data_IF_919963904481
#
_entry.id   IF_919963904481
#
_cell.length_a   1.000
_cell.length_b   1.000
_cell.length_c   1.000
_cell.angle_alpha   90.00
_cell.angle_beta   90.00
_cell.angle_gamma   90.00
#
_symmetry.space_group_name_H-M   'P 1'
#
loop_
_entity.id
_entity.type
_entity.pdbx_description
1 polymer ?
#
# COMPACT_ATOMS: atom_id res chain seq x y z
N UNK A 1 7.93 43.97 -2.14
CA UNK A 1 7.30 43.28 -3.50
C UNK A 1 6.66 42.49 -2.84
N UNK A 2 5.37 41.98 -3.39
CA UNK A 2 4.24 40.83 -2.85
C UNK A 2 4.73 39.80 -3.68
N UNK A 3 5.26 38.20 -3.01
CA UNK A 3 5.44 37.17 -3.84
C UNK A 3 3.98 36.72 -4.69
N UNK A 4 4.87 36.37 -5.69
CA UNK A 4 4.22 36.36 -7.31
C UNK A 4 3.38 34.97 -6.83
N UNK A 5 2.30 35.15 -7.45
CA UNK A 5 0.84 33.56 -7.20
C UNK A 5 1.61 32.90 -7.99
N UNK A 6 1.48 31.21 -7.17
CA UNK A 6 1.64 29.85 -7.32
C UNK A 6 1.26 29.73 -9.04
N UNK A 7 1.66 29.38 -9.89
CA UNK A 7 0.59 29.09 -10.97
C UNK A 7 -0.09 28.09 -10.76
N UNK A 8 -1.67 28.45 -11.50
CA UNK A 8 -2.75 27.68 -11.55
C UNK A 8 -2.41 26.21 -12.48
N UNK A 9 -3.05 25.48 -12.30
CA UNK A 9 -2.80 23.96 -12.39
C UNK A 9 -2.72 23.67 -13.61
N UNK A 10 -4.12 24.38 -13.93
CA UNK A 10 -4.39 24.97 -15.30
C UNK A 10 -3.41 25.07 -16.56
N UNK A 11 -2.18 26.20 -16.33
CA UNK A 11 -1.79 26.76 -17.02
C UNK A 11 -0.69 25.96 -17.92
N UNK A 12 -0.28 24.53 -17.20
CA UNK A 12 0.33 23.32 -17.89
C UNK A 12 -0.60 22.21 -18.47
N UNK A 13 -1.43 22.60 -19.06
CA UNK A 13 -2.09 21.23 -19.34
C UNK A 13 -2.70 21.71 -20.97
N UNK A 14 -2.09 21.30 -21.72
CA UNK A 14 -2.82 20.94 -23.05
C UNK A 14 -4.51 21.52 -23.27
N UNK A 15 -5.00 22.20 -24.13
CA UNK A 15 -6.25 22.85 -24.53
C UNK A 15 -7.54 21.86 -25.12
N UNK A 16 -6.32 20.68 -25.27
CA UNK A 16 -7.61 19.43 -25.38
C UNK A 16 -8.03 18.64 -24.27
N UNK A 17 -7.25 18.91 -23.09
CA UNK A 17 -7.56 18.05 -21.79
C UNK A 17 -8.59 19.10 -21.55
N UNK A 18 -7.92 20.67 -21.15
CA UNK A 18 -8.89 21.44 -20.56
C UNK A 18 -10.23 21.81 -20.84
N UNK A 19 -10.49 21.50 -22.46
CA UNK A 19 -11.88 21.08 -22.97
C UNK A 19 -12.71 19.91 -22.79
N UNK A 20 -12.34 19.16 -22.22
CA UNK A 20 -13.25 17.51 -21.73
C UNK A 20 -13.50 17.95 -20.53
N UNK A 21 -15.14 17.85 -20.71
CA UNK A 21 -15.57 18.39 -19.15
C UNK A 21 -15.74 17.40 -18.31
N UNK A 22 -15.54 15.96 -18.65
CA UNK A 22 -15.41 14.66 -17.37
C UNK A 22 -14.01 14.77 -16.95
N UNK A 23 -13.07 14.66 -18.03
CA UNK A 23 -12.05 15.15 -17.22
C UNK A 23 -11.49 16.13 -15.92
N UNK A 24 -12.02 17.58 -17.08
CA UNK A 24 -11.89 18.85 -15.39
C UNK A 24 -12.92 18.58 -13.97
N UNK A 25 -14.50 17.58 -14.55
CA UNK A 25 -14.80 17.28 -13.48
C UNK A 25 -14.20 16.45 -12.02
N UNK A 26 -13.82 15.33 -13.22
CA UNK A 26 -12.92 14.49 -11.93
C UNK A 26 -11.52 15.25 -11.37
N UNK A 27 -10.83 15.92 -12.19
CA UNK A 27 -9.61 16.53 -11.60
C UNK A 27 -10.52 17.44 -10.66
N UNK A 28 -11.28 18.41 -10.82
CA UNK A 28 -11.93 19.71 -9.51
C UNK A 28 -12.50 18.61 -8.38
N UNK A 29 -13.39 17.78 -8.59
CA UNK A 29 -13.52 16.96 -7.54
C UNK A 29 -12.89 16.10 -7.01
N UNK A 30 -11.53 15.97 -7.43
CA UNK A 30 -10.08 15.22 -6.81
C UNK A 30 -9.22 16.41 -6.18
N UNK A 31 -9.45 16.11 -4.96
CA UNK A 31 -8.82 16.98 -3.61
C UNK A 31 -7.50 16.65 -3.63
N UNK A 32 -6.88 16.13 -4.78
CA UNK A 32 -5.39 15.88 -4.84
C UNK A 32 -3.79 16.75 -4.49
N UNK A 33 -2.71 16.42 -4.02
CA UNK A 33 -2.00 17.40 -3.40
C UNK A 33 -0.84 16.79 -5.13
N UNK A 34 -1.15 15.35 -5.73
CA UNK A 34 -0.34 14.90 -6.58
C UNK A 34 -0.88 14.20 -7.79
N UNK A 35 -0.46 14.19 -8.95
CA UNK A 35 -0.65 13.27 -9.84
C UNK A 35 0.85 12.75 -10.64
N UNK A 36 1.16 11.54 -11.17
CA UNK A 36 1.55 10.67 -11.50
C UNK A 36 0.91 9.73 -12.29
N UNK A 37 2.05 10.42 -13.54
CA UNK A 37 1.85 9.63 -14.61
C UNK A 37 3.02 8.60 -15.23
N UNK A 38 2.47 7.51 -15.54
CA UNK A 38 3.80 6.41 -16.15
C UNK A 38 3.24 5.98 -17.36
N UNK A 39 4.65 6.66 -18.31
CA UNK A 39 4.49 5.67 -20.11
C UNK A 39 5.59 4.85 -19.68
N UNK A 40 5.10 4.44 -20.05
CA UNK A 40 6.09 2.49 -20.17
C UNK A 40 6.90 2.33 -21.50
N UNK A 41 7.44 3.43 -22.36
CA UNK A 41 8.84 3.00 -23.00
C UNK A 41 9.47 3.86 -23.16
N UNK A 42 10.71 3.19 -22.44
CA UNK A 42 12.46 3.43 -23.00
C UNK A 42 13.02 4.43 -21.70
N UNK A 43 14.47 3.57 -21.58
CA UNK A 43 14.97 3.72 -20.13
C UNK A 43 15.83 4.94 -20.48
N UNK A 44 15.50 6.03 -19.18
CA UNK A 44 16.70 7.17 -18.60
C UNK A 44 16.72 8.64 -19.64
N UNK A 45 15.46 9.49 -19.16
CA UNK A 45 16.08 10.84 -18.82
C UNK A 45 14.55 11.57 -18.56
N UNK A 46 14.68 12.24 -17.34
CA UNK A 46 13.00 13.08 -17.37
C UNK A 46 12.51 13.44 -18.55
N UNK A 47 11.16 13.70 -18.73
CA UNK A 47 10.38 13.80 -20.11
C UNK A 47 9.47 14.92 -19.22
N UNK A 48 8.93 16.08 -19.81
CA UNK A 48 8.37 16.42 -20.05
C UNK A 48 7.07 16.01 -20.85
N UNK A 49 5.81 16.13 -20.91
CA UNK A 49 5.00 15.90 -21.71
C UNK A 49 5.24 17.02 -22.76
N UNK A 50 5.58 16.34 -23.84
CA UNK A 50 5.72 16.57 -25.70
C UNK A 50 4.50 16.25 -26.35
N UNK A 51 3.60 17.45 -26.59
CA UNK A 51 2.59 17.32 -27.63
C UNK A 51 2.88 16.54 -29.09
N UNK A 52 2.74 15.38 -29.17
CA UNK A 52 2.01 14.48 -30.40
C UNK A 52 3.33 12.96 -30.29
N UNK A 53 3.81 12.54 -29.13
CA UNK A 53 4.54 11.48 -29.21
C UNK A 53 3.54 10.05 -28.97
N UNK A 54 2.69 10.22 -28.55
CA UNK A 54 1.30 9.27 -28.38
C UNK A 54 0.69 8.32 -29.64
N UNK A 55 1.48 7.29 -30.20
CA UNK A 55 0.71 6.93 -31.50
C UNK A 55 0.74 5.50 -31.24
N UNK A 56 0.22 4.80 -30.58
CA UNK A 56 -0.09 3.11 -30.37
C UNK A 56 -1.52 2.72 -29.59
N UNK A 57 -2.32 2.19 -29.92
CA UNK A 57 -3.38 1.20 -29.80
C UNK A 57 -3.53 0.87 -28.35
N UNK A 58 -2.07 0.77 -27.65
CA UNK A 58 -1.38 0.26 -26.51
C UNK A 58 -1.15 0.71 -25.89
N UNK A 59 -1.05 2.07 -25.71
CA UNK A 59 -0.55 3.05 -23.89
C UNK A 59 -1.56 2.61 -22.91
N UNK A 60 -1.83 1.84 -21.98
CA UNK A 60 -2.26 1.81 -21.03
C UNK A 60 -1.49 3.48 -19.90
N UNK A 61 -2.84 3.84 -19.63
CA UNK A 61 -2.27 5.25 -18.19
C UNK A 61 -2.39 4.41 -17.22
N UNK A 62 -1.99 4.63 -16.41
CA UNK A 62 -2.32 4.38 -14.99
C UNK A 62 -2.09 5.77 -13.72
N UNK A 63 -3.42 6.07 -13.48
CA UNK A 63 -3.57 6.87 -12.46
C UNK A 63 -3.51 6.20 -10.93
N UNK A 64 -2.37 6.69 -10.35
CA UNK A 64 -3.00 6.27 -8.71
C UNK A 64 -3.19 7.07 -7.53
N UNK A 65 -4.66 7.40 -7.00
CA UNK A 65 -4.90 8.40 -6.07
C UNK A 65 -3.85 7.95 -4.46
N UNK A 66 -3.38 8.99 -4.41
CA UNK A 66 -2.94 8.86 -2.79
C UNK A 66 -4.05 9.87 -1.55
N UNK A 67 -4.12 8.86 -0.79
CA UNK A 67 -4.98 9.90 0.34
C UNK A 67 -4.16 9.51 1.78
N UNK A 68 -4.10 10.60 2.37
CA UNK A 68 -3.04 11.10 3.67
C UNK A 68 -3.76 10.88 5.11
N UNK A 69 -5.01 10.06 4.59
CA UNK A 69 -5.92 9.55 5.91
C UNK A 69 -6.43 8.84 6.22
N UNK A 70 -6.67 8.04 5.12
CA UNK A 70 -7.09 6.74 5.68
C UNK A 70 -6.40 5.47 4.57
N UNK A 71 -5.05 5.49 4.09
CA UNK A 71 -4.22 4.13 3.59
C UNK A 71 -4.63 3.49 2.35
N UNK A 72 -5.96 3.65 1.77
CA UNK A 72 -6.43 3.09 1.03
C UNK A 72 -6.33 3.05 -0.37
N UNK A 73 -5.44 2.10 -1.43
CA UNK A 73 -5.07 2.05 -2.57
C UNK A 73 -5.75 1.36 -3.27
N UNK A 74 -6.51 2.98 -4.05
CA UNK A 74 -7.68 2.35 -5.31
C UNK A 74 -7.30 2.44 -6.81
N UNK A 75 -6.66 1.26 -7.18
CA UNK A 75 -6.27 1.48 -9.13
C UNK A 75 -7.65 1.75 -9.52
N UNK A 76 -7.53 3.29 -10.33
CA UNK A 76 -8.17 2.99 -11.39
C UNK A 76 -7.48 3.05 -12.55
N UNK A 77 -8.10 1.79 -13.53
CA UNK A 77 -7.69 1.83 -14.62
C UNK A 77 -8.90 2.20 -15.16
N UNK A 78 -8.72 2.63 -16.70
CA UNK A 78 -9.90 2.80 -17.49
C UNK A 78 -10.48 1.50 -17.97
N UNK A 79 -11.62 1.21 -17.42
CA UNK A 79 -12.14 0.18 -18.36
C UNK A 79 -13.74 0.25 -17.42
N UNK A 80 -14.42 0.55 -17.92
CA UNK A 80 -16.32 0.37 -17.40
C UNK A 80 -16.33 -0.88 -16.24
N UNK A 81 -15.30 -1.29 -15.55
CA UNK A 81 -15.66 -2.78 -14.39
C UNK A 81 -14.48 -2.49 -14.09
N UNK A 82 -13.79 -1.63 -12.92
CA UNK A 82 -12.44 -2.16 -12.37
C UNK A 82 -12.13 -3.48 -11.50
N UNK A 83 -11.26 -4.30 -12.39
CA UNK A 83 -10.83 -5.56 -11.50
C UNK A 83 -9.71 -4.90 -10.13
N UNK A 84 -10.47 -5.35 -8.93
CA UNK A 84 -9.78 -5.22 -7.75
C UNK A 84 -9.00 -6.28 -7.49
N UNK A 85 -7.46 -5.62 -7.27
CA UNK A 85 -6.61 -6.36 -6.83
C UNK A 85 -6.47 -6.26 -5.34
N UNK A 86 -6.54 -7.31 -4.70
CA UNK A 86 -6.59 -7.13 -3.47
C UNK A 86 -5.36 -5.73 -2.45
N UNK A 87 -5.72 -4.69 -2.03
CA UNK A 87 -5.32 -4.24 -1.42
C UNK A 87 -4.32 -4.19 -0.55
N UNK A 88 -2.78 -4.21 -0.98
CA UNK A 88 -1.90 -4.26 0.08
C UNK A 88 -1.94 -3.26 0.86
N UNK A 89 -2.32 -3.20 2.18
CA UNK A 89 -2.53 -2.30 3.10
C UNK A 89 -0.98 -1.93 3.52
N UNK A 90 -0.81 -0.47 3.88
CA UNK A 90 0.03 0.41 3.10
C UNK A 90 1.38 0.03 4.56
N UNK A 91 0.59 -0.65 5.68
CA UNK A 91 1.07 -1.31 6.65
C UNK A 91 1.97 -2.77 6.96
N UNK A 92 1.12 -3.39 5.61
CA UNK A 92 1.51 -5.04 5.61
C UNK A 92 2.62 -4.83 4.51
N UNK A 93 2.33 -3.93 3.68
CA UNK A 93 3.99 -3.56 2.65
C UNK A 93 5.13 -3.13 3.24
N UNK A 94 5.14 -2.40 4.70
CA UNK A 94 5.95 -1.94 5.12
C UNK A 94 6.72 -2.71 6.44
N UNK A 95 5.77 -3.92 6.74
CA UNK A 95 5.77 -5.05 7.42
C UNK A 95 6.23 -5.85 6.99
N UNK A 96 6.48 -6.15 4.91
CA UNK A 96 6.69 -7.11 4.47
C UNK A 96 8.46 -6.91 4.00
N UNK A 97 8.69 -5.45 4.24
CA UNK A 97 9.98 -5.18 3.51
C UNK A 97 11.27 -5.05 4.89
N UNK A 98 10.69 -4.76 6.27
CA UNK A 98 11.12 -5.04 7.15
C UNK A 98 11.50 -6.21 7.77
N UNK A 99 10.59 -7.39 7.31
CA UNK A 99 11.23 -8.93 7.11
C UNK A 99 12.06 -9.55 6.60
N UNK A 100 12.21 -9.02 4.87
CA UNK A 100 12.66 -9.53 4.14
C UNK A 100 14.36 -8.71 3.24
N UNK A 101 14.32 -7.84 4.21
CA UNK A 101 15.24 -6.47 3.84
C UNK A 101 16.31 -6.87 4.61
N UNK A 102 16.63 -8.03 5.08
CA UNK A 102 17.88 -8.17 5.92
C UNK A 102 18.03 -7.13 7.10
N UNK A 103 17.79 -6.09 7.17
CA UNK A 103 17.95 -4.67 8.29
C UNK A 103 17.64 -5.74 9.35
N UNK A 104 18.61 -6.02 10.27
CA UNK A 104 18.40 -6.25 11.78
C UNK A 104 17.60 -4.84 11.97
N UNK A 105 16.48 -5.22 12.27
CA UNK A 105 15.44 -4.17 12.64
C UNK A 105 15.88 -3.24 13.66
N UNK A 106 16.15 -2.23 13.77
CA UNK A 106 16.92 -0.82 14.73
C UNK A 106 16.52 -0.91 15.43
N UNK A 107 17.05 -1.34 16.44
CA UNK A 107 16.79 -2.38 17.81
C UNK A 107 15.15 -2.11 18.01
N UNK A 108 14.27 -3.04 17.71
CA UNK A 108 13.15 -3.18 18.76
C UNK A 108 13.08 -2.48 20.27
N UNK A 109 14.08 -2.94 20.30
CA UNK A 109 14.33 -2.78 22.21
C UNK A 109 13.81 -1.31 22.55
N UNK A 110 13.03 -1.71 23.13
CA UNK A 110 12.34 -0.45 23.97
C UNK A 110 13.11 0.67 24.61
N UNK A 111 13.18 1.66 24.11
CA UNK A 111 14.12 2.95 24.67
C UNK A 111 14.28 3.02 26.36
N UNK A 112 12.79 2.68 26.61
CA UNK A 112 12.55 3.11 27.97
C UNK A 112 12.76 1.96 29.10
N UNK A 113 13.13 2.58 29.97
CA UNK A 113 13.55 1.75 31.70
C UNK A 113 12.11 1.11 32.02
N UNK A 114 12.15 0.22 32.67
CA UNK A 114 11.32 0.10 33.35
C UNK A 114 9.62 -0.22 33.28
N UNK A 115 9.58 -0.48 31.68
CA UNK A 115 8.21 0.31 30.99
C UNK A 115 7.09 -0.03 31.10
N UNK A 116 6.90 -1.64 31.62
CA UNK A 116 5.60 -2.03 32.53
C UNK A 116 5.54 -1.59 33.97
N UNK A 117 6.83 -0.47 33.95
CA UNK A 117 6.34 0.22 35.29
C UNK A 117 6.45 -1.13 37.13
N UNK A 118 7.04 -2.42 36.73
CA UNK A 118 7.10 -3.35 37.60
C UNK A 118 8.21 -3.21 38.98
N UNK A 119 9.28 -2.14 38.79
CA UNK A 119 9.74 -1.97 39.57
C UNK A 119 9.49 -0.10 40.07
N UNK A 120 9.43 -0.14 41.29
CA UNK A 120 8.12 0.91 42.09
C UNK A 120 8.45 0.54 44.03
N UNK A 121 8.24 1.57 44.26
CA UNK A 121 7.86 1.41 45.61
C UNK A 121 6.43 1.29 46.55
N UNK A 122 5.41 0.58 46.15
CA UNK A 122 4.47 0.00 46.03
C UNK A 122 3.81 0.97 45.56
N UNK A 123 2.22 0.73 46.45
CA UNK A 123 0.73 1.25 45.44
C UNK A 123 0.79 2.80 45.80
N UNK A 124 0.59 4.03 44.67
CA UNK A 124 0.87 5.11 44.98
C UNK A 124 1.96 5.66 44.93
N UNK A 125 2.94 5.13 44.80
CA UNK A 125 4.24 5.45 44.03
C UNK A 125 4.89 5.71 43.11
N UNK A 126 6.25 6.34 42.83
CA UNK A 126 6.68 6.17 41.48
C UNK A 126 7.49 5.35 40.80
N UNK A 127 6.62 5.08 39.55
CA UNK A 127 8.08 3.69 39.15
C UNK A 127 9.76 3.99 38.59
N UNK A 128 10.63 2.95 38.84
CA UNK A 128 11.55 3.66 38.83
C UNK A 128 12.05 3.77 37.66
N UNK A 129 13.24 4.71 37.56
CA UNK A 129 12.99 5.59 36.02
C UNK A 129 12.41 6.35 35.36
N UNK A 130 11.35 6.39 36.27
CA UNK A 130 9.71 7.49 35.81
C UNK A 130 10.17 8.66 36.50
N UNK A 131 9.71 9.66 36.60
CA UNK A 131 9.34 10.76 36.56
C UNK A 131 7.62 11.24 37.26
N UNK A 132 7.27 11.27 38.12
CA UNK A 132 5.62 11.62 38.21
C UNK A 132 5.80 13.34 39.04
N UNK A 133 4.49 14.01 38.91
CA UNK A 133 4.01 14.77 39.21
C UNK A 133 1.85 14.68 39.61
N UNK A 134 2.02 14.87 40.63
CA UNK A 134 0.38 15.05 41.16
C UNK A 134 -0.47 14.13 41.43
N UNK A 135 -1.62 14.01 40.64
CA UNK A 135 -2.95 12.66 41.12
C UNK A 135 -2.47 11.63 39.81
N UNK A 136 -0.98 10.71 40.38
CA UNK A 136 -0.87 9.73 39.69
C UNK A 136 0.34 8.66 40.32
N UNK A 137 0.19 7.21 40.41
CA UNK A 137 0.79 6.95 40.81
C UNK A 137 0.94 5.15 40.65
N UNK A 138 2.09 4.20 41.40
CA UNK A 138 1.89 2.65 40.58
C UNK A 138 0.96 2.11 41.48
N UNK A 139 0.16 1.23 40.87
CA UNK A 139 -1.14 0.79 41.19
C UNK A 139 -1.15 -0.83 40.32
N UNK A 140 -1.58 -1.82 41.47
CA UNK A 140 -1.32 -3.22 40.96
C UNK A 140 -2.96 -3.28 40.38
N UNK A 141 -3.80 -2.95 40.32
CA UNK A 141 -4.74 -3.01 39.79
C UNK A 141 -5.22 -1.86 38.59
N UNK A 142 -3.88 -1.76 38.16
CA UNK A 142 -3.84 -0.94 37.03
C UNK A 142 -2.99 -1.28 35.51
N UNK A 143 -2.56 -2.34 36.12
CA UNK A 143 -1.77 -3.57 35.48
C UNK A 143 -2.34 -4.04 34.09
N UNK A 144 -2.24 -3.77 32.77
CA UNK A 144 -2.19 -4.73 31.80
C UNK A 144 -1.41 -6.15 31.68
N UNK A 145 -0.03 -5.89 32.07
CA UNK A 145 0.96 -6.91 32.16
C UNK A 145 1.31 -7.14 33.53
N UNK A 146 2.07 -7.90 33.85
CA UNK A 146 2.97 -7.64 35.32
C UNK A 146 1.85 -8.04 36.70
N UNK A 147 2.83 -7.30 37.30
CA UNK A 147 2.04 -6.76 38.57
C UNK A 147 1.99 -4.83 39.03
N UNK A 148 2.25 -4.45 38.11
CA UNK A 148 1.89 -3.02 38.28
C UNK A 148 1.70 -2.24 36.71
N UNK A 149 0.78 -1.18 37.18
CA UNK A 149 0.88 -0.26 36.17
C UNK A 149 0.96 0.97 36.51
N UNK A 150 0.59 2.49 36.02
CA UNK A 150 0.25 3.30 37.06
C UNK A 150 -1.14 3.86 36.35
N UNK A 151 -1.65 4.64 37.50
CA UNK A 151 -3.23 5.34 37.39
C UNK A 151 -3.49 7.22 37.38
N UNK A 152 -3.96 7.62 36.76
CA UNK A 152 -4.23 9.02 37.29
C UNK A 152 -5.58 8.26 37.78
N UNK A 153 -5.93 9.37 38.96
CA UNK A 153 -6.89 8.84 40.58
C UNK A 153 -7.98 10.24 40.26
N UNK A 154 -8.71 10.14 40.17
CA UNK A 154 -9.82 10.96 39.90
C UNK A 154 -10.33 11.37 41.80
N UNK A 155 -10.58 10.43 42.23
CA UNK A 155 -9.88 10.46 44.09
C UNK A 155 -9.27 11.54 44.51
N UNK A 156 -8.54 12.21 44.13
CA UNK A 156 -7.29 13.07 44.60
C UNK A 156 -7.58 14.20 44.56
N UNK A 157 -7.04 15.48 45.40
CA UNK A 157 -6.87 16.70 45.25
C UNK A 157 -6.54 17.54 43.78
N UNK A 158 -5.71 17.12 42.94
CA UNK A 158 -5.19 17.69 42.42
C UNK A 158 -5.87 18.23 40.71
N UNK A 159 -6.67 17.05 40.46
CA UNK A 159 -7.15 17.38 39.17
C UNK A 159 -6.50 16.87 38.07
N UNK A 160 -5.05 16.69 38.50
CA UNK A 160 -4.23 16.73 36.95
C UNK A 160 -3.45 15.73 37.40
N UNK A 161 -2.90 15.16 36.56
CA UNK A 161 -1.43 14.10 37.10
C UNK A 161 -0.10 14.61 35.45
N UNK A 162 1.09 13.96 35.79
CA UNK A 162 1.57 13.83 34.70
C UNK A 162 2.85 12.67 35.16
N UNK A 163 3.07 11.46 34.64
CA UNK A 163 4.20 10.81 34.00
C UNK A 163 5.07 10.88 32.95
N UNK A 164 6.04 10.58 33.36
CA UNK A 164 7.30 11.00 32.16
C UNK A 164 8.44 10.12 32.36
N UNK A 165 9.15 10.04 31.22
CA UNK A 165 10.65 9.27 31.43
C UNK A 165 11.70 9.81 29.97
N UNK A 166 12.55 10.28 30.55
CA UNK A 166 13.70 11.44 29.52
C UNK A 166 14.76 10.33 29.28
N UNK A 167 14.54 9.80 27.89
CA UNK A 167 15.31 9.12 26.97
C UNK A 167 16.36 10.06 26.46
N UNK A 168 17.98 9.76 26.61
CA UNK A 168 18.82 10.87 26.29
C UNK A 168 19.25 9.66 25.17
N UNK A 169 20.40 10.69 24.34
CA UNK A 169 21.08 9.86 22.93
C UNK A 169 20.18 9.66 22.33
N UNK A 170 18.83 10.86 21.67
CA UNK A 170 18.13 10.60 20.73
C UNK A 170 18.65 11.22 19.49
N UNK A 171 18.62 10.35 18.25
CA UNK A 171 19.49 11.33 17.35
C UNK A 171 18.68 12.32 16.04
N UNK A 172 19.03 13.50 15.88
CA UNK A 172 18.01 14.41 15.77
C UNK A 172 17.64 14.02 14.27
N UNK A 173 16.99 13.89 13.43
CA UNK A 173 16.20 13.56 12.21
C UNK A 173 15.79 12.08 12.01
N UNK A 174 15.63 11.39 13.26
CA UNK A 174 15.46 10.23 13.34
C UNK A 174 13.88 10.37 13.24
N UNK A 175 13.10 9.06 13.14
CA UNK A 175 11.80 9.09 14.10
C UNK A 175 11.49 8.10 14.77
N UNK A 176 10.34 8.56 15.88
CA UNK A 176 10.34 7.82 17.52
C UNK A 176 9.07 8.25 17.32
N UNK A 177 9.03 6.55 17.75
CA UNK A 177 7.53 6.53 18.28
C UNK A 177 7.36 6.03 19.87
N UNK A 178 6.59 6.83 20.09
CA UNK A 178 5.77 6.33 21.85
C UNK A 178 4.44 6.04 21.41
N UNK A 179 4.43 4.39 22.24
CA UNK A 179 3.42 4.10 22.43
C UNK A 179 2.99 3.69 24.03
N UNK A 180 1.61 3.70 24.11
CA UNK A 180 1.12 3.48 25.57
C UNK A 180 -0.40 2.91 25.51
N UNK A 181 -0.32 1.57 25.93
CA UNK A 181 -1.70 1.17 26.14
C UNK A 181 -2.46 2.04 27.53
N UNK A 182 -3.23 2.26 27.54
CA UNK A 182 -3.91 2.96 28.05
C UNK A 182 -5.82 2.34 28.47
N UNK A 183 -5.98 1.95 29.84
CA UNK A 183 -7.81 1.81 29.86
C UNK A 183 -8.11 2.75 30.56
N UNK A 184 -9.55 3.52 30.23
CA UNK A 184 -9.99 4.01 30.96
C UNK A 184 -11.41 3.89 31.85
N UNK A 185 -11.47 3.70 32.72
CA UNK A 185 -12.77 3.39 33.76
C UNK A 185 -14.15 4.09 32.96
N UNK A 186 -15.74 3.55 32.59
CA UNK A 186 -16.24 4.31 32.29
C UNK A 186 -16.78 5.54 32.76
N UNK A 187 -16.64 5.97 34.33
CA UNK A 187 -17.16 6.94 35.07
C UNK A 187 -15.61 8.15 34.54
N UNK A 188 -14.65 7.47 34.38
CA UNK A 188 -13.57 8.47 34.32
C UNK A 188 -13.45 9.61 33.28
N UNK A 189 -13.89 10.98 33.70
CA UNK A 189 -14.04 11.81 33.02
C UNK A 189 -12.68 12.97 33.54
N UNK A 190 -11.94 13.52 32.33
CA UNK A 190 -10.72 14.53 32.64
C UNK A 190 -11.05 15.18 30.95
N UNK A 191 -11.08 16.85 30.91
CA UNK A 191 -11.12 17.77 30.06
C UNK A 191 -9.89 17.68 29.29
N UNK A 192 -8.73 16.87 29.56
CA UNK A 192 -7.20 16.93 28.77
C UNK A 192 -6.93 15.75 29.18
N UNK A 193 -6.90 14.68 28.17
CA UNK A 193 -5.61 13.84 28.12
C UNK A 193 -4.80 13.68 27.33
N UNK A 194 -3.58 13.39 27.22
CA UNK A 194 -2.55 13.76 25.85
C UNK A 194 -1.24 13.01 26.29
N UNK A 195 -0.65 12.44 25.24
CA UNK A 195 0.61 11.51 24.92
C UNK A 195 1.45 12.54 24.05
N UNK A 196 2.59 12.53 24.46
CA UNK A 196 3.40 13.35 24.06
C UNK A 196 5.03 12.97 24.10
N UNK A 197 5.70 13.50 22.65
CA UNK A 197 7.32 13.75 22.62
C UNK A 197 7.84 14.72 23.06
N UNK A 198 8.22 15.32 23.72
CA UNK A 198 8.66 16.52 24.10
C UNK A 198 10.47 16.14 23.79
N UNK A 199 10.96 17.10 22.71
CA UNK A 199 12.62 17.22 22.32
C UNK A 199 13.08 17.98 23.32
N UNK A 200 14.36 17.74 23.80
CA UNK A 200 15.09 18.12 24.59
C UNK A 200 16.61 18.61 24.08
N UNK A 201 16.86 19.37 24.05
CA UNK A 201 18.46 19.79 23.65
C UNK A 201 19.58 19.13 25.14
N UNK A 202 20.67 19.82 24.62
CA UNK A 202 21.12 19.55 25.56
C UNK A 202 21.48 19.75 27.50
N UNK A 203 21.04 21.23 27.77
CA UNK A 203 20.92 22.09 28.13
C UNK A 203 19.22 21.32 29.38
N UNK A 204 19.08 20.42 28.83
CA UNK A 204 17.53 20.03 28.66
C UNK A 204 15.84 20.73 28.88
N UNK A 205 16.18 21.63 27.89
CA UNK A 205 15.48 22.95 27.67
C UNK A 205 14.83 22.34 26.01
N UNK A 206 13.51 22.38 26.37
CA UNK A 206 12.46 21.88 25.58
C UNK A 206 12.25 22.88 24.21
N UNK A 207 12.72 22.40 22.98
CA UNK A 207 12.81 22.61 21.77
C UNK A 207 12.02 22.18 20.76
N UNK A 208 10.46 21.63 20.58
CA UNK A 208 9.89 21.14 20.06
C UNK A 208 8.89 19.75 21.33
N UNK A 209 7.80 19.97 20.97
CA UNK A 209 6.84 18.62 21.21
C UNK A 209 5.94 18.77 20.14
N UNK A 210 5.65 17.05 19.96
CA UNK A 210 4.23 16.00 19.06
C UNK A 210 3.67 15.81 20.01
N UNK A 211 2.43 16.06 20.29
CA UNK A 211 1.34 15.52 20.91
C UNK A 211 -0.01 14.80 20.11
N UNK A 212 -0.42 14.08 20.95
CA UNK A 212 -2.10 14.16 20.68
C UNK A 212 -3.21 13.70 21.60
N UNK A 213 -3.85 14.43 21.37
CA UNK A 213 -5.59 14.44 22.43
C UNK A 213 -6.23 12.96 21.93
N UNK A 214 -6.22 12.63 23.29
CA UNK A 214 -7.08 11.53 23.70
C UNK A 214 -8.23 11.58 24.01
N UNK A 215 -8.62 12.90 24.23
CA UNK A 215 -10.00 12.76 24.73
C UNK A 215 -11.41 12.25 24.31
N UNK A 216 -12.34 11.50 24.79
CA UNK A 216 -12.70 11.00 23.83
C UNK A 216 -12.84 10.03 22.95
N UNK A 217 -11.47 9.73 23.24
CA UNK A 217 -10.96 8.41 21.97
C UNK A 217 -10.61 6.94 23.01
N UNK A 218 -10.85 7.05 24.54
CA UNK A 218 -10.70 5.69 25.35
C UNK A 218 -11.79 5.59 26.12
N UNK A 219 -12.01 4.26 26.50
CA UNK A 219 -12.92 3.57 26.55
C UNK A 219 -12.24 2.29 28.04
N UNK A 220 -13.57 1.82 28.45
CA UNK A 220 -13.29 0.59 29.65
C UNK A 220 -12.54 -0.67 28.81
N UNK A 221 -11.95 -0.69 28.17
CA UNK A 221 -10.78 -1.75 27.57
C UNK A 221 -9.18 -1.11 27.21
N UNK A 222 -8.36 -2.03 27.61
CA UNK A 222 -7.38 -1.46 26.90
C UNK A 222 -6.88 -1.81 25.56
N UNK A 223 -6.44 -0.11 25.37
CA UNK A 223 -6.13 0.54 23.90
C UNK A 223 -4.81 0.96 23.88
N UNK A 224 -3.94 0.52 22.91
CA UNK A 224 -2.77 1.31 22.40
C UNK A 224 -2.84 2.75 21.86
N UNK A 225 -2.12 3.56 22.12
CA UNK A 225 -2.61 4.71 21.86
C UNK A 225 -0.73 5.05 20.99
N UNK A 226 -0.37 6.25 20.20
CA UNK A 226 0.80 6.27 19.45
C UNK A 226 0.88 7.72 19.57
N UNK A 227 2.10 8.23 19.57
CA UNK A 227 2.97 9.58 18.99
C UNK A 227 3.84 8.97 17.72
N UNK A 228 4.10 9.71 16.76
CA UNK A 228 5.32 9.38 16.11
C UNK A 228 5.81 10.81 15.76
N UNK A 229 7.12 10.97 15.61
CA UNK A 229 7.70 12.08 15.89
C UNK A 229 9.18 12.27 15.28
N UNK A 230 9.45 13.40 14.16
CA UNK A 230 11.08 13.42 13.85
C UNK A 230 11.43 13.92 14.80
N UNK A 231 12.65 13.56 14.90
CA UNK A 231 13.86 14.56 16.44
C UNK A 231 13.98 15.48 15.41
N UNK A 232 13.84 17.06 16.27
CA UNK A 232 13.98 18.25 15.43
C UNK A 232 16.06 18.01 15.57
N UNK A 233 16.03 18.79 14.81
CA UNK A 233 17.77 19.56 14.80
C UNK A 233 18.24 20.36 16.39
N UNK A 234 19.12 19.55 16.83
CA UNK A 234 20.25 20.10 18.19
C UNK A 234 19.02 19.06 19.67
N UNK A 235 18.30 18.07 19.23
CA UNK A 235 17.52 17.29 19.79
C UNK A 235 18.50 16.40 20.60
N UNK A 236 18.58 16.27 21.83
CA UNK A 236 19.37 15.34 22.62
C UNK A 236 18.93 14.34 23.18
N UNK A 237 17.86 14.70 23.70
CA UNK A 237 16.89 13.51 24.74
C UNK A 237 15.34 13.79 23.85
N UNK A 238 14.41 12.66 24.03
CA UNK A 238 13.24 12.76 23.76
C UNK A 238 12.48 12.72 25.34
N UNK A 239 11.53 12.95 26.13
CA UNK A 239 10.55 12.92 26.80
C UNK A 239 9.40 12.67 26.43
N UNK A 240 9.25 11.57 26.93
CA UNK A 240 7.89 10.84 26.34
C UNK A 240 6.88 10.93 27.87
N UNK A 241 6.05 11.44 27.66
CA UNK A 241 4.51 11.75 28.26
C UNK A 241 3.26 11.51 28.27
N UNK A 242 3.06 11.13 29.58
CA UNK A 242 1.46 11.04 29.71
C UNK A 242 0.86 12.28 30.53
N UNK A 243 -0.32 12.40 30.16
CA UNK A 243 -0.95 13.79 30.90
C UNK A 243 -2.43 13.62 30.86
N UNK A 244 -3.08 14.38 32.38
CA UNK A 244 -4.00 13.72 32.45
C UNK A 244 -4.38 15.26 33.00
N UNK A 245 -5.76 16.31 33.03
CA UNK A 245 -6.20 17.21 33.65
C UNK A 245 -7.47 17.23 33.47
N UNK A 246 -8.07 18.35 34.60
CA UNK A 246 -9.38 18.66 34.72
C UNK A 246 -10.28 17.16 34.79
N UNK A 247 -9.73 16.81 36.25
CA UNK A 247 -10.35 15.30 36.33
C UNK A 247 -11.47 15.43 36.78
N UNK A 248 -12.22 15.29 36.61
CA UNK A 248 -14.03 15.82 37.45
C UNK A 248 -14.62 14.45 37.93
N UNK A 249 -14.67 12.94 37.85
CA UNK A 249 -15.74 12.40 37.90
C UNK A 249 -14.65 10.74 38.33
N UNK A 250 -15.93 9.86 39.03
CA UNK A 250 -14.78 8.79 39.67
C UNK A 250 -13.75 8.14 38.67
N UNK A 251 -13.90 7.15 39.52
CA UNK A 251 -12.62 5.86 38.77
C UNK A 251 -11.20 6.22 37.96
N UNK A 252 -10.38 5.72 37.18
CA UNK A 252 -9.07 6.22 36.81
C UNK A 252 -9.05 5.35 35.47
N UNK A 253 -7.57 6.46 35.05
CA UNK A 253 -6.93 6.16 33.69
C UNK A 253 -6.09 5.50 34.05
N UNK A 254 -5.91 3.89 33.21
CA UNK A 254 -4.73 3.10 33.63
C UNK A 254 -3.56 3.01 32.37
N UNK A 255 -2.82 2.85 32.60
CA UNK A 255 -2.05 2.58 31.54
C UNK A 255 -0.78 1.80 32.23
N UNK A 256 0.29 1.45 31.26
CA UNK A 256 0.91 0.29 31.33
C UNK A 256 1.81 -0.49 30.19
N UNK A 257 2.65 -0.64 29.97
CA UNK A 257 3.67 -1.09 29.11
C UNK A 257 4.25 -0.56 27.97
N UNK A 258 4.36 0.52 28.36
CA UNK A 258 5.03 2.28 27.62
C UNK A 258 5.95 1.76 26.77
N UNK A 259 5.93 2.04 25.15
CA UNK A 259 6.86 1.57 24.63
C UNK A 259 7.95 2.69 23.63
N UNK A 260 9.05 3.43 23.60
CA UNK A 260 9.43 4.33 22.89
C UNK A 260 10.63 3.53 22.02
N UNK A 261 10.42 3.18 20.60
CA UNK A 261 10.93 2.50 19.72
C UNK A 261 11.53 3.75 18.38
N UNK A 262 12.78 3.25 17.82
CA UNK A 262 12.63 3.75 16.46
C UNK A 262 12.06 3.50 16.18
N UNK A 263 11.36 4.19 14.89
CA UNK A 263 10.10 4.16 13.68
C UNK A 263 11.76 4.40 12.43
N UNK A 264 10.85 3.55 11.62
CA UNK A 264 11.79 3.53 10.28
C UNK A 264 11.18 5.09 9.49
N UNK A 265 12.05 6.01 9.37
CA UNK A 265 11.76 7.43 8.98
C UNK A 265 11.58 7.20 7.28
N UNK A 266 10.68 6.43 6.87
CA UNK A 266 10.25 6.28 4.99
C UNK A 266 9.96 8.08 4.88
N UNK A 267 10.95 7.92 4.26
CA UNK A 267 11.27 9.87 3.16
C UNK A 267 10.54 9.69 2.55
N UNK A 268 10.14 8.61 1.82
CA UNK A 268 9.23 8.65 0.26
C UNK A 268 9.48 7.11 0.16
N UNK A 269 8.04 7.04 -0.22
CA UNK A 269 7.87 5.29 -0.85
C UNK A 269 6.89 5.09 -2.39
N UNK A 270 7.71 5.00 -3.09
CA UNK A 270 7.10 4.73 -4.34
C UNK A 270 6.98 3.20 -4.55
N UNK A 271 5.42 2.95 -4.99
CA UNK A 271 5.01 1.46 -5.30
C UNK A 271 4.65 1.54 -6.67
N UNK A 272 5.60 0.82 -7.37
CA UNK A 272 4.99 1.07 -8.88
C UNK A 272 5.31 -0.74 -9.27
N UNK A 273 4.02 -1.03 -10.72
CA UNK A 273 4.24 -1.99 -11.53
C UNK A 273 5.58 -1.69 -12.47
N UNK A 274 6.53 -3.12 -12.53
CA UNK A 274 7.85 -2.84 -12.90
C UNK A 274 7.82 -4.65 -13.80
N UNK A 275 7.98 -4.23 -15.05
CA UNK A 275 8.02 -5.46 -16.04
C UNK A 275 9.55 -5.40 -16.51
N UNK A 276 10.55 -6.17 -16.29
CA UNK A 276 11.94 -6.18 -16.72
C UNK A 276 11.60 -7.95 -17.15
N UNK A 277 11.84 -8.14 -18.89
CA UNK A 277 11.86 -9.50 -19.60
C UNK A 277 12.88 -10.36 -19.01
N UNK A 278 13.71 -9.64 -18.47
CA UNK A 278 15.43 -10.37 -17.92
C UNK A 278 14.69 -11.40 -16.74
N UNK A 279 13.71 -11.11 -15.91
CA UNK A 279 13.37 -11.30 -14.82
C UNK A 279 12.01 -11.56 -14.18
N UNK A 280 11.14 -11.35 -15.43
CA UNK A 280 9.52 -11.61 -15.17
C UNK A 280 9.77 -12.43 -16.32
N UNK A 281 8.38 -13.77 -16.16
CA UNK A 281 8.27 -14.50 -16.77
C UNK A 281 7.02 -13.91 -18.26
N UNK A 282 6.86 -12.68 -17.84
CA UNK A 282 5.23 -12.84 -18.52
C UNK A 282 5.41 -10.46 -18.17
N UNK A 283 4.79 -10.34 -19.50
CA UNK A 283 4.44 -9.01 -19.19
C UNK A 283 2.99 -8.18 -18.88
N UNK A 284 2.37 -9.35 -18.04
CA UNK A 284 0.73 -9.89 -17.97
C UNK A 284 1.10 -9.98 -16.33
N UNK A 285 2.53 -10.36 -16.00
CA UNK A 285 2.57 -10.92 -14.50
C UNK A 285 3.88 -9.82 -14.04
N UNK A 286 3.42 -8.57 -14.27
CA UNK A 286 4.22 -7.43 -13.65
C UNK A 286 4.71 -7.70 -11.97
N UNK A 287 5.62 -7.59 -11.45
CA UNK A 287 6.16 -7.40 -9.84
C UNK A 287 5.79 -6.24 -9.66
N UNK A 288 5.75 -5.81 -8.43
CA UNK A 288 5.14 -5.20 -7.47
C UNK A 288 6.68 -4.56 -6.95
N UNK A 289 7.25 -3.35 -7.63
CA UNK A 289 8.66 -2.96 -7.17
C UNK A 289 8.21 -1.93 -5.99
N UNK A 290 8.22 -2.18 -4.56
CA UNK A 290 8.51 -1.41 -3.45
C UNK A 290 9.66 -0.60 -3.37
N UNK A 291 10.04 0.34 -3.33
CA UNK A 291 10.81 1.40 -2.85
C UNK A 291 10.48 2.13 -2.32
N UNK A 292 11.49 2.52 -0.90
CA UNK A 292 11.52 3.23 0.32
C UNK A 292 12.88 4.15 0.39
N UNK A 293 12.83 5.06 0.30
CA UNK A 293 13.47 6.33 1.19
C UNK A 293 13.63 5.85 2.60
N UNK A 294 14.78 6.22 2.61
CA UNK A 294 15.21 6.23 4.29
C UNK A 294 16.39 7.28 4.78
N UNK A 295 16.68 7.72 5.69
CA UNK A 295 17.43 8.56 5.53
C UNK A 295 19.36 7.83 5.74
N UNK A 296 19.00 6.35 5.35
CA UNK A 296 20.11 5.87 4.73
C UNK A 296 20.59 5.25 3.75
N UNK A 297 19.11 5.22 2.91
CA UNK A 297 19.29 5.03 0.95
C UNK A 297 17.96 4.78 1.04
N UNK A 298 17.76 4.14 -0.45
CA UNK A 298 16.43 3.85 -0.92
C UNK A 298 16.56 2.31 -1.28
N UNK A 299 15.40 1.39 -0.51
CA UNK A 299 15.50 0.01 -0.44
C UNK A 299 14.44 -0.34 -1.47
N UNK A 300 14.66 -0.93 -2.53
CA UNK A 300 13.90 -1.61 -3.17
C UNK A 300 13.09 -3.25 -2.95
N UNK A 301 12.79 -3.15 -3.23
CA UNK A 301 11.71 -4.99 -3.22
C UNK A 301 10.48 -4.98 -3.84
N UNK A 302 10.87 -6.79 -4.35
CA UNK A 302 9.94 -7.05 -5.58
C UNK A 302 9.04 -8.17 -4.95
N UNK A 303 7.74 -7.68 -5.22
CA UNK A 303 6.83 -8.33 -4.69
C UNK A 303 6.48 -9.15 -5.94
N UNK A 304 6.07 -10.49 -5.88
CA UNK A 304 5.85 -11.40 -6.91
C UNK A 304 4.31 -11.66 -6.41
N UNK A 305 3.46 -11.44 -7.70
CA UNK A 305 1.92 -12.01 -7.89
C UNK A 305 2.13 -13.34 -7.79
N UNK A 306 1.28 -14.39 -6.58
CA UNK A 306 1.98 -15.63 -6.09
C UNK A 306 1.19 -17.07 -7.20
N UNK A 307 1.20 -16.40 -8.42
CA UNK A 307 0.56 -17.30 -9.50
C UNK A 307 2.19 -17.54 -10.37
N UNK A 308 2.05 -19.17 -10.21
CA UNK A 308 3.77 -19.55 -10.74
C UNK A 308 2.82 -20.09 -12.48
N UNK A 309 3.78 -18.98 -13.21
CA UNK A 309 3.63 -19.01 -14.51
C UNK A 309 3.53 -20.32 -15.16
N UNK A 310 4.57 -20.95 -15.14
CA UNK A 310 4.59 -22.21 -15.59
C UNK A 310 3.35 -23.12 -15.36
N UNK A 311 2.96 -22.90 -13.76
CA UNK A 311 1.16 -23.54 -13.58
C UNK A 311 0.19 -23.57 -14.42
N UNK A 312 -0.57 -24.15 -13.43
CA UNK A 312 -1.66 -24.80 -14.61
C UNK A 312 -2.89 -24.61 -13.11
N UNK A 313 -2.93 -23.57 -12.82
CA UNK A 313 -3.90 -23.44 -11.58
C UNK A 313 -5.08 -24.20 -11.47
N UNK A 314 -5.79 -24.23 -12.35
CA UNK A 314 -7.31 -24.45 -12.94
C UNK A 314 -7.07 -26.04 -12.88
N UNK A 315 -5.83 -26.30 -13.82
CA UNK A 315 -5.53 -28.35 -14.44
C UNK A 315 -6.32 -28.22 -15.34
N UNK A 316 -6.36 -27.20 -16.47
CA UNK A 316 -7.00 -27.51 -17.82
C UNK A 316 -6.52 -27.64 -18.83
N UNK A 317 -5.00 -27.90 -18.60
CA UNK A 317 -3.95 -28.33 -19.15
C UNK A 317 -3.26 -26.83 -20.41
N UNK A 318 -3.78 -25.55 -19.98
CA UNK A 318 -3.18 -24.63 -20.70
C UNK A 318 -2.05 -24.19 -19.16
N UNK A 319 -1.09 -23.37 -19.71
CA UNK A 319 0.13 -22.54 -18.18
C UNK A 319 -0.69 -20.96 -18.22
N UNK A 320 -0.97 -20.97 -16.75
CA UNK A 320 -1.11 -19.56 -16.46
C UNK A 320 -0.43 -18.44 -17.28
N UNK A 321 0.65 -18.69 -17.60
CA UNK A 321 1.15 -17.40 -18.53
C UNK A 321 0.24 -17.68 -19.68
N UNK A 322 0.40 -18.60 -20.30
CA UNK A 322 -0.67 -18.76 -21.67
C UNK A 322 -1.99 -18.66 -21.51
N UNK A 323 -2.97 -18.85 -20.81
CA UNK A 323 -3.93 -18.13 -20.52
C UNK A 323 -4.15 -16.38 -20.34
N UNK A 324 -3.02 -15.70 -19.28
CA UNK A 324 -2.68 -14.32 -19.56
C UNK A 324 -2.60 -14.05 -20.79
N UNK A 325 -1.68 -14.44 -21.60
CA UNK A 325 -1.27 -14.24 -22.81
C UNK A 325 -2.56 -13.86 -24.10
N UNK A 326 -3.66 -15.14 -23.96
CA UNK A 326 -4.83 -14.96 -24.44
C UNK A 326 -5.71 -14.17 -23.75
N UNK A 327 -5.44 -13.99 -22.47
CA UNK A 327 -6.43 -12.91 -22.39
C UNK A 327 -7.73 -13.71 -21.54
N UNK A 328 -7.24 -14.92 -21.03
CA UNK A 328 -8.53 -15.99 -20.03
C UNK A 328 -8.16 -16.15 -19.03
N UNK A 329 -9.02 -16.50 -18.07
CA UNK A 329 -8.50 -16.51 -16.50
C UNK A 329 -7.97 -17.91 -15.73
N UNK A 330 -6.62 -17.78 -15.30
CA UNK A 330 -6.05 -19.07 -14.55
C UNK A 330 -6.36 -19.68 -13.91
N UNK A 331 -7.73 -19.30 -13.22
CA UNK A 331 -8.69 -20.10 -12.22
C UNK A 331 -9.91 -20.42 -12.48
N UNK A 332 -10.38 -20.55 -13.81
CA UNK A 332 -11.46 -20.77 -14.48
C UNK A 332 -10.89 -22.07 -15.54
N UNK A 333 -11.26 -23.30 -15.17
CA UNK A 333 -11.10 -24.27 -16.10
C UNK A 333 -11.94 -24.63 -17.70
N UNK A 334 -12.86 -23.38 -17.41
CA UNK A 334 -13.63 -23.55 -18.90
C UNK A 334 -13.18 -22.16 -19.31
N UNK A 335 -11.97 -21.58 -19.43
CA UNK A 335 -11.83 -20.14 -19.52
C UNK A 335 -10.47 -20.48 -20.44
N UNK A 336 -10.48 -21.10 -21.46
CA UNK A 336 -9.32 -21.73 -22.19
C UNK A 336 -9.30 -21.26 -23.84
N UNK A 337 -8.10 -20.64 -24.19
CA UNK A 337 -7.85 -21.08 -25.87
C UNK A 337 -8.24 -22.31 -26.60
N UNK A 338 -9.17 -22.22 -26.42
CA UNK A 338 -9.82 -23.92 -27.03
C UNK A 338 -10.17 -23.75 -28.32
N UNK A 339 -10.08 -24.02 -29.84
CA UNK A 339 -10.53 -24.08 -30.91
C UNK A 339 -11.37 -25.30 -31.50
N UNK A 340 -12.50 -24.70 -31.94
CA UNK A 340 -13.19 -25.84 -32.20
C UNK A 340 -13.84 -25.91 -33.53
N UNK A 341 -14.74 -26.81 -33.85
CA UNK A 341 -14.96 -27.11 -35.88
C UNK A 341 -16.53 -26.25 -35.00
N UNK A 342 -16.71 -24.88 -35.78
CA UNK A 342 -18.24 -24.19 -36.01
C UNK A 342 -19.19 -25.12 -36.58
N UNK A 343 -20.58 -25.27 -36.32
CA UNK A 343 -21.27 -25.33 -37.73
C UNK A 343 -21.03 -24.43 -38.59
N UNK A 344 -21.21 -25.72 -39.46
CA UNK A 344 -20.76 -24.60 -41.48
C UNK A 344 -21.58 -23.73 -41.38
N UNK A 345 -22.97 -23.58 -41.03
CA UNK A 345 -23.72 -22.59 -41.63
C UNK A 345 -24.13 -22.10 -42.81
N UNK A 346 -24.19 -21.32 -43.74
CA UNK A 346 -24.16 -20.84 -44.88
C UNK A 346 -22.69 -20.84 -45.67
N UNK A 347 -21.41 -21.44 -44.88
CA UNK A 347 -19.98 -21.78 -45.49
C UNK A 347 -20.50 -22.78 -47.02
N UNK A 348 -19.24 -21.87 -47.98
CA UNK A 348 -19.16 -23.31 -48.61
C UNK A 348 -18.93 -24.72 -49.33
N UNK A 349 -19.56 -25.11 -50.21
CA UNK A 349 -18.80 -26.42 -50.51
C UNK A 349 -17.85 -27.48 -49.78
N UNK A 350 -16.95 -26.68 -49.67
CA UNK A 350 -15.92 -27.15 -49.10
C UNK A 350 -14.82 -25.88 -47.87
N UNK A 351 -15.53 -25.74 -47.28
CA UNK A 351 -15.23 -25.03 -46.07
C UNK A 351 -15.42 -25.58 -44.99
N UNK A 352 -14.35 -24.70 -44.40
CA UNK A 352 -14.59 -24.80 -42.70
C UNK A 352 -14.13 -24.19 -41.83
N UNK A 353 -14.79 -24.08 -40.74
CA UNK A 353 -15.63 -22.77 -39.85
C UNK A 353 -14.16 -23.35 -38.61
N UNK A 354 -13.63 -22.97 -38.16
CA UNK A 354 -12.46 -22.47 -37.02
C UNK A 354 -13.07 -21.64 -35.90
N UNK A 355 -14.11 -22.14 -34.65
CA UNK A 355 -14.01 -20.71 -34.06
C UNK A 355 -13.52 -21.15 -32.78
N UNK A 356 -13.00 -20.18 -31.84
CA UNK A 356 -12.26 -20.10 -30.64
C UNK A 356 -12.65 -19.04 -29.60
N UNK A 357 -12.91 -19.04 -28.64
CA UNK A 357 -12.80 -17.84 -27.31
C UNK A 357 -11.95 -16.93 -27.70
N UNK A 358 -12.70 -15.56 -27.84
CA UNK A 358 -12.12 -14.19 -27.65
C UNK A 358 -12.04 -13.23 -26.74
N UNK A 359 -10.83 -12.59 -26.61
CA UNK A 359 -10.67 -11.67 -25.36
C UNK A 359 -10.64 -10.13 -25.81
N UNK A 360 -11.20 -8.95 -25.38
CA UNK A 360 -11.35 -7.85 -25.95
C UNK A 360 -10.09 -7.52 -26.35
N UNK A 361 -9.41 -6.90 -27.33
CA UNK A 361 -8.32 -6.43 -27.57
C UNK A 361 -7.25 -7.42 -27.80
N UNK A 362 -7.54 -8.48 -28.18
CA UNK A 362 -6.50 -9.38 -28.91
C UNK A 362 -6.14 -9.31 -30.35
N UNK A 363 -5.68 -9.67 -30.55
CA UNK A 363 -5.67 -9.91 -32.59
C UNK A 363 -5.28 -11.31 -32.72
N UNK A 364 -5.59 -11.92 -33.25
CA UNK A 364 -5.41 -13.64 -33.75
C UNK A 364 -4.66 -13.99 -34.90
N UNK A 365 -4.15 -15.26 -34.78
CA UNK A 365 -4.04 -15.74 -36.29
C UNK A 365 -4.42 -17.07 -36.10
N UNK A 366 -4.52 -17.61 -37.46
CA UNK A 366 -5.08 -19.02 -37.87
C UNK A 366 -4.10 -19.91 -38.68
N UNK A 367 -3.47 -20.41 -38.35
CA UNK A 367 -2.27 -21.68 -38.89
C UNK A 367 -3.11 -22.81 -39.64
N UNK A 368 -2.80 -23.49 -40.52
CA UNK A 368 -3.51 -24.79 -40.32
C UNK A 368 -1.81 -25.70 -41.10
N UNK A 369 -2.41 -26.63 -41.18
CA UNK A 369 -1.31 -27.74 -42.02
C UNK A 369 -2.23 -29.44 -42.12
N UNK A 370 -1.53 -30.04 -43.65
CA UNK A 370 -2.56 -30.92 -43.97
C UNK A 370 -1.60 -32.23 -43.36
N UNK A 371 -0.93 -31.96 -42.78
CA UNK A 371 0.21 -33.35 -42.01
C UNK A 371 0.56 -32.72 -40.57
N UNK A 372 0.31 -32.69 -39.60
CA UNK A 372 0.73 -31.74 -38.58
C UNK A 372 2.58 -32.19 -38.28
N UNK A 373 2.65 -33.20 -38.80
CA UNK A 373 4.42 -33.42 -37.61
C UNK A 373 5.50 -33.28 -39.53
N UNK A 374 5.21 -33.43 -40.83
CA UNK A 374 5.75 -33.28 -41.84
C UNK A 374 5.28 -32.00 -42.28
N UNK A 375 3.93 -31.73 -42.59
CA UNK A 375 3.36 -30.84 -43.59
C UNK A 375 4.08 -29.14 -43.10
N UNK A 376 3.88 -28.47 -44.41
CA UNK A 376 4.58 -27.28 -44.84
C UNK A 376 3.37 -26.30 -43.64
N UNK A 377 3.19 -25.53 -42.76
CA UNK A 377 2.33 -24.34 -42.38
C UNK A 377 1.57 -23.77 -43.33
N UNK A 378 0.72 -23.72 -43.37
CA UNK A 378 -0.11 -22.46 -44.24
C UNK A 378 -0.63 -21.65 -43.38
N UNK A 379 -0.59 -20.25 -43.53
CA UNK A 379 -0.88 -18.93 -42.71
C UNK A 379 -2.67 -19.02 -43.62
N UNK A 380 -3.32 -19.67 -42.50
CA UNK A 380 -5.10 -19.12 -43.01
C UNK A 380 -5.97 -18.19 -43.00
N UNK A 381 -5.45 -17.41 -41.90
CA UNK A 381 -5.58 -15.79 -41.34
C UNK A 381 -4.55 -14.95 -40.40
N UNK A 382 -4.70 -14.21 -40.33
CA UNK A 382 -3.55 -13.33 -39.12
C UNK A 382 -4.80 -11.82 -39.21
N UNK A 383 -4.14 -11.53 -38.38
CA UNK A 383 -4.44 -9.89 -37.75
C UNK A 383 -6.10 -9.42 -37.82
N UNK A 384 -6.42 -11.32 -36.86
CA UNK A 384 -8.07 -11.02 -36.81
C UNK A 384 -8.53 -10.67 -35.32
N UNK A 385 -9.08 -9.30 -35.40
CA UNK A 385 -9.57 -8.24 -34.20
C UNK A 385 -9.96 -9.49 -33.33
N UNK A 386 -10.24 -9.19 -32.29
CA UNK A 386 -11.11 -9.98 -31.29
C UNK A 386 -12.67 -9.61 -31.39
N UNK A 387 -13.66 -10.29 -31.52
CA UNK A 387 -15.04 -10.17 -31.66
C UNK A 387 -16.04 -11.26 -30.46
N UNK A 388 -15.50 -10.88 -29.28
CA UNK A 388 -16.01 -11.47 -28.31
C UNK A 388 -17.15 -11.74 -27.98
N UNK A 389 -17.94 -12.52 -27.51
CA UNK A 389 -17.29 -14.03 -26.74
C UNK A 389 -16.05 -14.86 -27.91
N UNK A 390 -16.87 -14.84 -29.13
CA UNK A 390 -16.16 -15.98 -30.40
C UNK A 390 -15.53 -15.21 -31.09
N UNK A 391 -14.52 -15.84 -31.66
CA UNK A 391 -13.97 -15.32 -33.29
C UNK A 391 -14.14 -16.53 -34.19
N UNK A 392 -14.19 -16.15 -35.24
CA UNK A 392 -14.20 -17.93 -36.32
C UNK A 392 -13.09 -16.92 -37.32
N UNK A 393 -12.83 -18.15 -38.42
CA UNK A 393 -11.86 -18.07 -39.24
C UNK A 393 -12.74 -19.78 -40.01
N UNK A 394 -12.81 -19.06 -41.54
CA UNK A 394 -13.27 -20.00 -42.66
C UNK A 394 -11.84 -20.20 -43.49
N UNK A 395 -11.53 -21.20 -43.87
CA UNK A 395 -10.60 -21.62 -44.49
C UNK A 395 -11.45 -22.79 -45.19
N UNK A 396 -10.40 -22.88 -46.24
CA UNK A 396 -11.33 -23.79 -47.47
C UNK A 396 -10.22 -24.99 -47.81
N UNK A 397 -10.88 -26.36 -47.57
CA UNK A 397 -10.30 -27.94 -47.37
C UNK A 397 -10.73 -28.08 -48.88
N UNK A 398 -9.35 -28.71 -49.28
CA UNK A 398 -9.34 -29.30 -50.33
C UNK A 398 -8.71 -31.37 -49.76
N UNK A 399 -8.54 -31.39 -48.89
CA UNK A 399 -7.91 -32.72 -48.15
C UNK A 399 -9.04 -32.85 -47.25
N UNK A 400 -9.00 -34.52 -47.31
CA UNK A 400 -9.76 -35.10 -46.10
C UNK A 400 -9.79 -35.00 -44.76
N UNK A 401 -8.50 -34.42 -44.42
CA UNK A 401 -8.33 -33.98 -42.89
C UNK A 401 -7.16 -32.84 -43.25
N UNK A 402 -7.35 -31.89 -41.89
CA UNK A 402 -6.65 -30.49 -41.45
C UNK A 402 -6.62 -30.23 -40.15
N UNK A 403 -5.34 -30.02 -40.10
CA UNK A 403 -5.34 -29.40 -38.37
C UNK A 403 -5.11 -28.05 -38.35
N UNK A 404 -5.29 -27.39 -37.13
CA UNK A 404 -5.39 -26.18 -37.05
C UNK A 404 -4.72 -25.94 -35.90
N UNK A 405 -3.77 -24.89 -35.82
CA UNK A 405 -3.64 -24.10 -34.73
C UNK A 405 -4.68 -22.10 -34.54
N UNK A 406 -4.70 -22.06 -33.46
CA UNK A 406 -5.27 -20.49 -33.38
C UNK A 406 -3.85 -20.01 -32.22
N UNK A 407 -3.43 -18.70 -32.19
CA UNK A 407 -2.47 -18.12 -31.44
C UNK A 407 -2.78 -16.54 -31.26
N UNK A 408 -2.76 -15.90 -30.25
CA UNK A 408 -2.49 -14.32 -29.92
C UNK A 408 -1.59 -13.88 -31.01
N UNK A 409 -1.41 -13.13 -31.96
CA UNK A 409 -0.80 -11.80 -32.32
C UNK A 409 -0.29 -10.88 -31.63
#
# INVERSE_FOLDING_TARGET
>A
MPAAPAPSFSAGLPDALTNDADFMSACTAATATYFHFVNVATPATGYALVAGGLRGPASTVYVLKFGLQNGDFQQATWWETPVRYPPVHHDAALWLVSQRGGYANPSTSNLLLNSGFESNGGAGQVAASWTRSADVGAENWAALSGAWGMAFYSWWPQKWGEIRQDVSNVTAGAVYRFSLPLYRDSSFVASTIELSIDWLDLNGVMIGRVSTSLVGQLSAQWQTRRVTAVAPAGARAARCRAYCAGITSGGALKLDDAALTLGIAATSATVRLVFDPARDDSPFLPRWEVAMGTAEGTFVHDVFLGVAPSGDTDSDGMSDADELYAGTDPKDPDSALVAYAAPRGAAPPNAFVISWESATTRTYGVTGWFEPTTGTPRRVATGIPATPPVNTATDNVTSARSYYRVHVE
#
